data_IF_391604970300
#
_entry.id   IF_391604970300
#
_cell.length_a   1.000
_cell.length_b   1.000
_cell.length_c   1.000
_cell.angle_alpha   90.00
_cell.angle_beta   90.00
_cell.angle_gamma   90.00
#
_symmetry.space_group_name_H-M   'P 1'
#
loop_
_entity.id
_entity.type
_entity.pdbx_description
1 polymer ?
#
# COMPACT_ATOMS: atom_id res chain seq x y z
N UNK A 1 8.89 -45.00 16.07
CA UNK A 1 9.23 -43.99 15.75
C UNK A 1 7.99 -43.01 15.19
N UNK A 2 7.15 -42.93 16.14
CA UNK A 2 7.39 -41.48 16.92
C UNK A 2 6.75 -40.33 15.56
N UNK A 3 5.73 -39.57 16.06
CA UNK A 3 5.15 -39.17 17.11
C UNK A 3 3.83 -38.62 16.54
N UNK A 4 2.72 -38.61 17.48
CA UNK A 4 1.45 -38.01 17.48
C UNK A 4 1.82 -36.46 18.08
N UNK A 5 1.30 -35.79 16.85
CA UNK A 5 1.60 -34.54 16.94
C UNK A 5 -0.15 -33.87 16.52
N UNK A 6 -1.14 -33.83 17.56
CA UNK A 6 -2.20 -33.06 17.92
C UNK A 6 -2.00 -31.77 18.05
N UNK A 7 -1.58 -30.70 16.77
CA UNK A 7 -1.80 -29.80 16.63
C UNK A 7 -3.19 -29.00 16.56
N UNK A 8 -3.70 -28.18 16.85
CA UNK A 8 -4.61 -27.28 16.73
C UNK A 8 -5.47 -27.30 15.33
N UNK A 9 -5.64 -28.08 14.99
CA UNK A 9 -6.29 -27.87 12.99
C UNK A 9 -6.90 -26.86 12.89
N UNK A 10 -6.46 -25.82 12.62
CA UNK A 10 -6.97 -24.71 11.99
C UNK A 10 -7.03 -25.20 10.61
N UNK A 11 -7.92 -25.25 10.32
CA UNK A 11 -8.13 -25.56 8.68
C UNK A 11 -7.85 -24.40 7.75
N UNK A 12 -6.72 -24.21 7.17
CA UNK A 12 -6.41 -23.25 6.72
C UNK A 12 -7.29 -23.10 4.64
N UNK A 13 -8.68 -22.17 5.25
CA UNK A 13 -9.53 -22.34 4.23
C UNK A 13 -8.66 -21.06 3.19
N UNK A 14 -8.85 -21.52 1.91
CA UNK A 14 -8.79 -20.65 0.48
C UNK A 14 -9.61 -19.78 0.79
N UNK A 15 -9.24 -18.58 0.62
CA UNK A 15 -10.21 -17.26 0.27
C UNK A 15 -10.75 -16.88 -1.19
N UNK A 16 -10.49 -18.02 -2.17
CA UNK A 16 -10.80 -17.53 -3.50
C UNK A 16 -12.16 -18.62 -3.81
N UNK A 17 -11.42 -20.14 -3.12
CA UNK A 17 -12.67 -21.09 -3.57
C UNK A 17 -13.25 -21.85 -2.42
N UNK A 18 -12.90 -21.43 -1.05
CA UNK A 18 -13.34 -22.01 -0.07
C UNK A 18 -12.54 -23.44 0.41
N UNK A 19 -11.51 -24.43 0.03
CA UNK A 19 -11.31 -24.98 -0.26
C UNK A 19 -10.49 -25.44 1.39
N UNK A 20 -11.02 -26.48 2.38
CA UNK A 20 -10.19 -26.04 3.43
C UNK A 20 -8.50 -27.37 3.55
N UNK A 21 -7.09 -26.55 3.82
CA UNK A 21 -6.32 -27.72 4.37
C UNK A 21 -5.99 -27.80 5.52
N UNK A 22 -5.26 -28.52 5.86
CA UNK A 22 -4.67 -29.25 7.08
C UNK A 22 -3.44 -28.55 7.18
N UNK A 23 -2.95 -28.23 6.00
CA UNK A 23 -1.48 -27.55 6.37
C UNK A 23 -1.47 -26.09 5.34
N UNK A 24 -0.58 -25.03 5.79
CA UNK A 24 -0.52 -23.65 5.34
C UNK A 24 0.10 -24.04 3.51
N UNK A 25 0.98 -24.60 3.98
CA UNK A 25 2.16 -25.04 2.84
C UNK A 25 1.29 -25.62 1.55
N UNK A 26 0.05 -26.81 1.76
CA UNK A 26 -0.90 -27.30 0.82
C UNK A 26 -1.58 -26.18 0.18
N UNK A 27 -2.05 -25.17 1.14
CA UNK A 27 -3.24 -23.46 0.90
C UNK A 27 -1.97 -23.06 0.06
N UNK A 28 -0.97 -22.52 0.09
CA UNK A 28 0.05 -21.49 -0.43
C UNK A 28 -0.08 -22.14 -1.99
N UNK A 29 0.52 -23.64 -2.47
CA UNK A 29 0.90 -24.36 -3.56
C UNK A 29 -0.55 -24.69 -4.21
N UNK A 30 -2.10 -24.29 -3.79
CA UNK A 30 -3.26 -24.54 -4.75
C UNK A 30 -3.81 -23.47 -4.54
N UNK A 31 -3.03 -21.97 -4.10
CA UNK A 31 -3.45 -20.61 -4.57
C UNK A 31 -2.29 -20.55 -5.82
N UNK A 32 -1.63 -20.68 -5.55
CA UNK A 32 -0.21 -20.56 -7.00
C UNK A 32 -0.76 -21.25 -8.09
N UNK A 33 -0.65 -22.31 -7.94
CA UNK A 33 -1.21 -23.21 -9.13
C UNK A 33 -2.63 -23.11 -10.04
N UNK A 34 -3.97 -22.65 -9.08
CA UNK A 34 -5.44 -22.11 -9.46
C UNK A 34 -5.94 -21.15 -9.54
N UNK A 35 -5.36 -20.23 -8.50
CA UNK A 35 -5.51 -19.13 -8.13
C UNK A 35 -4.57 -18.12 -8.61
N UNK A 36 -3.74 -18.35 -9.70
CA UNK A 36 -2.38 -17.33 -9.82
C UNK A 36 -2.90 -15.82 -10.71
N UNK A 37 -3.75 -16.04 -11.05
CA UNK A 37 -4.67 -14.75 -11.73
C UNK A 37 -5.33 -13.75 -10.46
N UNK A 38 -5.54 -14.42 -9.25
CA UNK A 38 -6.82 -13.94 -8.66
C UNK A 38 -5.35 -13.23 -7.57
N UNK A 39 -4.25 -13.94 -7.02
CA UNK A 39 -3.04 -13.58 -6.49
C UNK A 39 -2.28 -12.35 -7.39
N UNK A 40 -2.03 -12.47 -8.22
CA UNK A 40 -1.87 -11.18 -9.14
C UNK A 40 -2.53 -10.29 -8.69
N UNK A 41 -4.10 -10.31 -9.24
CA UNK A 41 -4.90 -8.96 -8.93
C UNK A 41 -4.91 -8.69 -7.53
N UNK A 42 -4.57 -9.54 -6.56
CA UNK A 42 -4.55 -8.21 -4.81
C UNK A 42 -3.32 -7.90 -4.90
N UNK A 43 -1.61 -8.82 -5.46
CA UNK A 43 -0.86 -7.91 -5.31
C UNK A 43 -0.92 -6.56 -5.80
N UNK A 44 -1.49 -6.51 -7.21
CA UNK A 44 -1.99 -5.55 -7.47
C UNK A 44 -2.18 -4.48 -6.66
N UNK A 45 -3.18 -4.85 -6.48
CA UNK A 45 -4.75 -3.87 -5.24
C UNK A 45 -3.36 -3.54 -4.10
N UNK A 46 -2.96 -4.50 -3.17
CA UNK A 46 -2.04 -4.08 -2.32
C UNK A 46 -0.82 -2.75 -2.69
N UNK A 47 -0.43 -2.97 -3.61
CA UNK A 47 0.57 -2.01 -4.20
C UNK A 47 -0.33 -0.51 -4.71
N UNK A 48 -1.48 -0.76 -4.90
CA UNK A 48 -1.91 0.59 -5.73
C UNK A 48 -2.83 0.91 -4.08
N UNK A 49 -3.15 0.22 -3.04
CA UNK A 49 -3.38 0.60 -1.83
C UNK A 49 -2.18 1.69 -1.01
N UNK A 50 -1.34 1.00 -0.94
CA UNK A 50 -0.06 1.88 -0.66
C UNK A 50 0.54 2.96 -1.24
N UNK A 51 0.07 2.42 -2.57
CA UNK A 51 0.74 3.66 -3.59
C UNK A 51 -0.24 4.95 -2.67
N UNK A 52 -2.08 4.47 -2.88
CA UNK A 52 -2.69 5.82 -2.71
C UNK A 52 -2.29 5.92 -1.48
N UNK A 53 -2.18 5.27 -0.54
CA UNK A 53 -1.81 5.99 1.26
C UNK A 53 -0.68 6.75 1.06
N UNK A 54 0.59 6.39 0.58
CA UNK A 54 2.08 7.31 0.19
C UNK A 54 1.28 8.86 -0.49
N UNK A 55 0.24 8.53 -1.41
CA UNK A 55 -0.15 9.74 -2.15
C UNK A 55 -1.21 10.89 -1.42
N UNK A 56 -1.54 10.17 -0.64
CA UNK A 56 -2.98 11.19 0.62
C UNK A 56 -1.83 12.10 1.60
N UNK A 57 -1.08 10.80 2.21
CA UNK A 57 0.01 11.73 3.16
C UNK A 57 1.17 12.96 2.91
N UNK A 58 1.38 12.74 1.24
CA UNK A 58 1.99 13.78 0.52
C UNK A 58 1.05 14.99 0.24
N UNK A 59 -0.27 14.64 -0.10
CA UNK A 59 -0.91 15.93 0.28
C UNK A 59 -1.14 16.43 1.00
N UNK A 60 -1.37 15.65 2.22
CA UNK A 60 -1.52 16.96 3.69
C UNK A 60 -0.56 17.46 3.83
N UNK A 61 0.96 17.00 3.53
CA UNK A 61 2.14 17.59 3.77
C UNK A 61 2.23 18.47 2.96
N UNK A 62 1.79 18.82 1.78
CA UNK A 62 1.90 20.33 0.67
C UNK A 62 1.07 21.18 1.50
N UNK A 63 -0.15 20.44 1.94
CA UNK A 63 -1.32 21.28 2.58
C UNK A 63 -0.52 22.11 4.04
N UNK A 64 0.59 21.32 4.70
CA UNK A 64 1.08 22.23 5.78
C UNK A 64 2.33 22.97 5.18
N UNK A 65 2.87 22.77 4.18
CA UNK A 65 3.78 23.59 3.60
C UNK A 65 3.32 24.79 3.28
N UNK A 66 2.18 25.09 1.96
CA UNK A 66 1.10 25.90 1.29
C UNK A 66 1.02 26.72 3.03
N UNK A 67 0.24 26.38 4.11
CA UNK A 67 0.26 26.87 5.20
C UNK A 67 1.27 27.71 5.83
N UNK A 68 2.35 27.43 5.80
CA UNK A 68 3.69 27.79 6.61
C UNK A 68 3.77 28.55 5.55
N UNK A 69 3.60 29.25 4.46
CA UNK A 69 4.08 30.17 3.06
C UNK A 69 3.60 31.58 3.72
N UNK A 70 1.59 30.88 4.07
CA UNK A 70 1.27 32.29 4.08
C UNK A 70 2.11 33.09 6.02
N UNK A 71 2.40 32.30 6.97
CA UNK A 71 3.13 32.80 7.81
C UNK A 71 3.91 34.40 7.54
N UNK A 72 3.43 35.13 8.60
CA UNK A 72 4.37 36.54 8.92
C UNK A 72 5.29 36.01 9.17
N UNK A 73 5.62 35.19 10.13
CA UNK A 73 7.08 34.78 10.68
C UNK A 73 8.53 34.29 9.79
N UNK A 74 8.14 34.29 8.58
CA UNK A 74 8.75 34.02 7.92
C UNK A 74 9.03 34.74 6.87
N UNK A 75 10.85 34.64 6.59
CA UNK A 75 11.07 35.82 5.87
C UNK A 75 11.41 35.16 3.77
N UNK A 76 10.74 36.35 3.16
CA UNK A 76 10.95 35.93 1.92
C UNK A 76 11.86 35.18 1.33
N UNK A 77 12.84 34.97 1.50
CA UNK A 77 13.97 33.64 0.83
C UNK A 77 13.02 32.43 1.05
N UNK A 78 12.68 32.40 2.48
CA UNK A 78 12.05 30.69 2.99
C UNK A 78 10.89 30.63 2.57
N UNK A 79 9.83 31.69 2.72
CA UNK A 79 9.12 31.41 1.60
C UNK A 79 9.07 30.80 0.30
N UNK A 80 10.02 31.82 -0.67
CA UNK A 80 10.25 31.15 -1.12
C UNK A 80 10.62 29.72 -1.42
N UNK A 81 11.69 29.36 -1.28
CA UNK A 81 12.06 27.56 -0.87
C UNK A 81 10.50 26.75 -0.98
N UNK A 82 9.84 27.05 0.21
CA UNK A 82 8.73 26.25 0.60
C UNK A 82 8.16 26.73 -1.19
N UNK A 83 7.65 27.46 -1.76
CA UNK A 83 7.10 27.69 -2.75
C UNK A 83 7.89 26.92 -3.98
N UNK A 84 8.74 26.87 -3.83
CA UNK A 84 9.33 25.79 -4.99
C UNK A 84 9.26 24.33 -4.47
N UNK A 85 9.42 23.85 -3.58
CA UNK A 85 9.65 22.87 -3.29
C UNK A 85 8.20 22.50 -2.97
N UNK A 86 7.23 23.18 -2.74
CA UNK A 86 5.89 22.98 -2.80
C UNK A 86 5.77 22.59 -4.35
N UNK A 87 5.81 23.33 -5.12
CA UNK A 87 5.17 22.83 -6.67
C UNK A 87 6.29 22.09 -7.67
N UNK A 88 7.45 21.48 -6.47
CA UNK A 88 8.06 20.34 -7.31
C UNK A 88 7.22 19.34 -6.80
N UNK A 89 7.00 18.81 -5.74
CA UNK A 89 5.83 17.73 -5.07
C UNK A 89 4.91 17.68 -6.43
N UNK A 90 3.82 19.17 -6.60
CA UNK A 90 3.19 18.95 -7.41
C UNK A 90 3.08 18.13 -8.59
N UNK A 91 4.32 18.91 -8.80
CA UNK A 91 4.80 18.13 -10.54
C UNK A 91 5.01 16.30 -10.33
N UNK A 92 5.62 16.24 -9.15
CA UNK A 92 5.76 14.37 -8.91
C UNK A 92 4.30 13.99 -8.93
N UNK A 93 3.42 14.47 -8.43
CA UNK A 93 1.92 13.85 -8.32
C UNK A 93 1.32 13.47 -9.68
N UNK A 94 1.89 14.59 -10.30
CA UNK A 94 1.04 14.70 -11.86
C UNK A 94 1.69 13.42 -12.81
N UNK A 95 2.57 12.89 -12.44
CA UNK A 95 3.39 12.11 -13.05
C UNK A 95 2.92 10.92 -12.49
N UNK A 96 1.83 10.36 -10.98
CA UNK A 96 1.38 9.51 -10.65
C UNK A 96 0.36 9.15 -11.61
N UNK A 97 -0.03 7.78 -11.91
CA UNK A 97 -1.28 7.66 -12.97
C UNK A 97 -2.31 7.89 -11.25
N UNK A 98 -3.46 9.23 -11.48
CA UNK A 98 -4.55 8.70 -11.03
C UNK A 98 -5.08 7.32 -11.55
N UNK A 99 -5.35 6.43 -10.00
CA UNK A 99 -6.52 5.05 -10.76
C UNK A 99 -7.71 5.82 -10.54
N UNK A 100 -8.67 5.49 -12.29
CA UNK A 100 -9.75 5.62 -13.01
C UNK A 100 -11.10 4.89 -12.20
#
# INVERSE_FOLDING_TARGET
>A
MEEKQSEVKKEYKCKYCGEAFGKPLLLAHHVRAKHKRAKKREKKGLSVEKMSEQINKTIEAIGILKGLQVSPHLSDEEKKVLGDVSKRIEELLAHIPKSK
#
